data_IF_098949375933
#
_entry.id   IF_098949375933
#
_cell.length_a   1.000
_cell.length_b   1.000
_cell.length_c   1.000
_cell.angle_alpha   90.00
_cell.angle_beta   90.00
_cell.angle_gamma   90.00
#
_symmetry.space_group_name_H-M   'P 1'
#
loop_
_entity.id
_entity.type
_entity.pdbx_description
1 polymer ?
#
# COMPACT_ATOMS: atom_id res chain seq x y z
N UNK A 1 -6.21 7.64 -7.55
CA UNK A 1 -5.13 7.70 -8.01
C UNK A 1 -3.86 5.67 -8.54
N UNK A 2 -2.51 5.84 -9.68
CA UNK A 2 -2.52 4.52 -9.16
C UNK A 2 -1.80 4.30 -8.29
N UNK A 3 -1.78 3.09 -8.11
CA UNK A 3 -0.50 2.24 -7.37
C UNK A 3 -0.27 1.08 -8.38
N UNK A 4 0.91 0.49 -8.03
CA UNK A 4 1.50 -0.94 -8.48
C UNK A 4 0.71 -2.09 -8.17
N UNK A 5 -0.59 -2.50 -8.42
CA UNK A 5 -1.53 -3.81 -8.25
C UNK A 5 -0.87 -5.18 -8.60
N UNK A 6 0.56 -5.11 -8.85
CA UNK A 6 1.15 -6.51 -8.78
C UNK A 6 1.70 -6.16 -7.35
N UNK A 7 2.60 -5.52 -6.83
CA UNK A 7 2.97 -5.03 -5.55
C UNK A 7 2.15 -5.22 -4.91
N UNK A 8 0.84 -4.34 -4.97
CA UNK A 8 -0.21 -5.10 -3.71
C UNK A 8 -0.67 -6.31 -3.72
N UNK A 9 -0.60 -6.78 -5.10
CA UNK A 9 -1.31 -8.30 -4.85
C UNK A 9 -0.14 -9.23 -4.00
N UNK A 10 1.13 -9.06 -3.85
CA UNK A 10 2.20 -9.56 -3.41
C UNK A 10 2.01 -9.57 -1.52
N UNK A 11 1.76 -8.08 -1.21
CA UNK A 11 1.53 -7.60 0.00
C UNK A 11 0.02 -8.33 0.55
N UNK A 12 -1.06 -8.11 -0.31
CA UNK A 12 -2.05 -9.48 0.00
C UNK A 12 -1.91 -10.75 0.24
N UNK A 13 -1.18 -11.34 -0.03
CA UNK A 13 -0.26 -12.84 -0.50
C UNK A 13 0.19 -13.06 0.94
N UNK A 14 0.77 -11.81 1.11
CA UNK A 14 2.23 -12.11 2.14
C UNK A 14 1.48 -11.40 3.89
N UNK A 15 0.57 -11.13 4.07
CA UNK A 15 -0.10 -10.18 4.99
C UNK A 15 -1.19 -9.96 5.22
N UNK A 16 -2.01 -10.42 4.11
CA UNK A 16 -3.32 -9.81 3.72
C UNK A 16 -4.23 -10.75 4.99
N UNK A 17 -3.84 -12.12 5.16
CA UNK A 17 -4.91 -12.57 6.08
C UNK A 17 -4.29 -12.35 7.60
N UNK A 18 -3.27 -11.99 7.88
CA UNK A 18 -2.51 -11.78 9.53
C UNK A 18 -3.93 -11.32 10.22
N UNK A 19 -3.89 -11.74 11.26
CA UNK A 19 -5.03 -11.10 11.98
C UNK A 19 -4.83 -9.51 12.33
N UNK A 20 -5.84 -8.51 12.45
CA UNK A 20 -5.25 -7.10 12.41
C UNK A 20 -5.01 -6.83 10.91
N UNK A 21 -4.52 -6.73 10.18
CA UNK A 21 -4.00 -6.11 9.17
C UNK A 21 -5.26 -5.98 8.20
N UNK A 22 -5.70 -4.40 8.08
CA UNK A 22 -6.44 -3.44 7.29
C UNK A 22 -5.62 -3.15 5.96
N UNK A 23 -6.55 -3.16 4.98
CA UNK A 23 -6.04 -2.46 3.70
C UNK A 23 -6.70 -1.24 3.26
N UNK A 24 -6.58 0.04 3.35
CA UNK A 24 -7.02 1.41 3.39
C UNK A 24 -6.19 2.03 1.93
N UNK A 25 -7.23 2.84 1.22
CA UNK A 25 -6.88 3.59 0.41
C UNK A 25 -6.39 4.75 0.88
N UNK A 26 -4.70 5.35 0.76
CA UNK A 26 -4.66 6.87 1.73
C UNK A 26 -3.72 7.14 1.07
N UNK A 27 -3.12 8.44 0.72
CA UNK A 27 -2.07 9.23 0.66
C UNK A 27 -1.88 8.86 -1.23
N UNK A 28 -3.17 8.46 -1.77
CA UNK A 28 -2.51 8.44 -3.25
C UNK A 28 -2.28 6.91 -3.65
N UNK A 29 -2.52 6.26 -2.62
CA UNK A 29 -1.89 4.77 -2.87
C UNK A 29 -3.00 3.92 -1.84
N UNK A 30 -2.32 2.83 -1.40
CA UNK A 30 -2.69 1.79 -0.57
C UNK A 30 -1.85 1.76 0.49
N UNK A 31 -2.68 1.56 1.64
CA UNK A 31 -1.56 1.52 3.39
C UNK A 31 -2.55 -0.03 3.82
N UNK A 32 -0.87 -0.50 4.44
CA UNK A 32 -1.70 -1.66 5.31
C UNK A 32 -1.43 -1.30 6.64
N UNK A 33 -2.31 -1.31 7.16
CA UNK A 33 -2.33 -1.24 8.93
C UNK A 33 -2.26 -2.25 9.74
N UNK A 34 -1.31 -2.64 10.84
CA UNK A 34 -1.37 -3.37 12.27
C UNK A 34 -2.35 -2.89 12.58
N UNK A 35 -3.44 -3.79 13.43
CA UNK A 35 -4.20 -3.97 14.71
C UNK A 35 -4.55 -1.83 14.83
N UNK A 36 -4.67 -1.16 13.59
CA UNK A 36 -4.83 0.31 13.40
C UNK A 36 -3.55 1.59 13.00
N UNK A 37 -2.43 0.86 13.44
CA UNK A 37 -1.23 1.38 12.94
C UNK A 37 -0.84 1.09 11.82
N UNK A 38 0.50 1.94 10.69
CA UNK A 38 0.55 2.04 9.24
C UNK A 38 1.57 0.97 9.82
N UNK A 39 2.02 -0.21 8.97
CA UNK A 39 3.08 -0.78 8.81
C UNK A 39 3.85 -0.82 7.67
N UNK A 40 3.16 -0.35 6.46
CA UNK A 40 3.51 -0.30 5.31
C UNK A 40 2.71 0.27 3.92
N UNK A 41 2.88 0.75 2.87
CA UNK A 41 2.14 1.18 1.90
C UNK A 41 2.54 1.01 0.18
N UNK A 42 2.04 1.37 -0.54
CA UNK A 42 2.16 0.78 -2.25
C UNK A 42 1.81 2.09 -2.40
N UNK A 43 2.99 2.87 -2.64
CA UNK A 43 2.97 4.14 -3.63
C UNK A 43 3.63 4.24 -4.92
N UNK A 44 3.12 4.72 -6.07
CA UNK A 44 4.04 5.02 -7.02
C UNK A 44 3.68 6.94 -7.09
N UNK A 45 5.71 6.80 -6.85
CA UNK A 45 6.42 7.82 -6.96
C UNK A 45 6.25 8.66 -8.17
N UNK A 46 5.44 9.30 -8.79
CA UNK A 46 5.93 10.14 -10.55
C UNK A 46 7.61 10.70 -10.20
N UNK A 47 8.40 10.33 -10.68
CA UNK A 47 9.26 11.24 -10.85
C UNK A 47 9.17 12.53 -11.87
N UNK A 48 9.07 13.88 -10.92
CA UNK A 48 8.87 14.71 -12.17
C UNK A 48 10.52 15.00 -13.12
N UNK A 49 10.58 15.17 -13.84
CA UNK A 49 12.00 15.85 -14.47
C UNK A 49 11.67 16.87 -13.81
N UNK A 50 12.41 17.79 -13.36
CA UNK A 50 13.05 19.17 -13.06
C UNK A 50 13.01 19.67 -14.57
N UNK A 51 12.37 20.86 -15.10
CA UNK A 51 13.23 21.30 -16.18
C UNK A 51 13.82 22.22 -15.85
#
# INVERSE_FOLDING_TARGET
MAYDEGLATRLRELIGELPGVDEKRMFGGLAFLLNGNMACGVITIAFREAD
#
